data_IF_493120367464
#
_entry.id   IF_493120367464
#
_cell.length_a   1.000
_cell.length_b   1.000
_cell.length_c   1.000
_cell.angle_alpha   90.00
_cell.angle_beta   90.00
_cell.angle_gamma   90.00
#
_symmetry.space_group_name_H-M   'P 1'
#
loop_
_entity.id
_entity.type
_entity.pdbx_description
1 polymer ?
#
# COMPACT_ATOMS: atom_id res chain seq x y z
N UNK A 1 -24.11 -2.52 14.49
CA UNK A 1 -22.79 -1.87 14.46
C UNK A 1 -22.16 -1.94 13.23
N UNK A 2 -22.38 -0.60 12.44
CA UNK A 2 -21.81 -0.84 10.93
C UNK A 2 -20.40 -0.62 10.70
N UNK A 3 -20.15 -1.61 10.04
CA UNK A 3 -18.54 -1.67 9.56
C UNK A 3 -18.61 -0.62 8.69
N UNK A 4 -18.74 0.71 8.54
CA UNK A 4 -19.29 1.80 7.82
C UNK A 4 -17.59 1.50 6.85
N UNK A 5 -17.64 0.89 5.95
CA UNK A 5 -16.29 1.78 4.77
C UNK A 5 -16.48 2.80 4.20
N UNK A 6 -15.73 3.97 4.11
CA UNK A 6 -16.24 5.11 3.88
C UNK A 6 -16.57 5.16 2.26
N UNK A 7 -17.20 6.40 2.25
CA UNK A 7 -17.80 6.75 0.19
C UNK A 7 -16.69 6.53 -0.70
N UNK A 8 -14.87 6.79 -0.86
CA UNK A 8 -14.02 6.94 -1.21
C UNK A 8 -13.74 5.44 -1.38
N UNK A 9 -13.20 4.45 -0.29
CA UNK A 9 -12.93 3.17 -0.23
C UNK A 9 -13.55 2.28 -1.05
N UNK A 10 -15.48 2.55 -0.93
CA UNK A 10 -16.15 1.30 -1.74
C UNK A 10 -16.37 2.35 -3.24
N UNK A 11 -16.34 3.47 -3.47
CA UNK A 11 -16.06 3.72 -4.72
C UNK A 11 -15.07 3.57 -5.23
N UNK A 12 -13.79 2.95 -4.96
CA UNK A 12 -12.40 2.94 -5.77
C UNK A 12 -12.54 1.38 -5.89
N UNK A 13 -13.39 0.23 -4.68
CA UNK A 13 -14.01 -1.10 -5.33
C UNK A 13 -15.08 -1.13 -6.21
N UNK A 14 -15.82 -0.46 -6.38
CA UNK A 14 -16.45 -0.16 -7.54
C UNK A 14 -16.05 -0.13 -9.01
N UNK A 15 -14.80 0.77 -8.80
CA UNK A 15 -14.19 1.15 -10.14
C UNK A 15 -13.04 0.02 -10.28
N UNK A 16 -12.87 -0.58 -9.20
CA UNK A 16 -12.14 -1.82 -9.30
C UNK A 16 -12.42 -2.64 -10.34
N UNK A 17 -13.72 -3.01 -9.61
CA UNK A 17 -14.64 -4.24 -9.82
C UNK A 17 -15.71 -4.53 -11.01
N UNK A 18 -15.99 -3.38 -11.44
CA UNK A 18 -17.85 -3.09 -12.05
C UNK A 18 -16.67 -3.22 -13.64
N UNK A 19 -17.93 -3.65 -14.43
CA UNK A 19 -18.09 -3.87 -16.16
C UNK A 19 -17.58 -2.98 -16.70
N UNK A 20 -16.77 -2.51 -17.76
CA UNK A 20 -16.44 -1.76 -18.85
C UNK A 20 -17.24 -0.76 -19.30
N UNK A 21 -18.38 -1.28 -19.71
CA UNK A 21 -19.33 -0.45 -20.53
C UNK A 21 -20.26 0.34 -19.29
N UNK A 22 -20.29 0.24 -17.81
CA UNK A 22 -21.08 0.82 -16.84
C UNK A 22 -20.21 2.37 -16.86
N UNK A 23 -20.31 3.30 -17.41
CA UNK A 23 -19.72 4.52 -17.16
C UNK A 23 -20.46 5.26 -15.52
N UNK A 24 -19.96 6.31 -15.17
CA UNK A 24 -19.89 6.51 -14.19
C UNK A 24 -21.00 7.43 -13.85
N UNK A 25 -22.03 7.78 -14.80
CA UNK A 25 -23.68 8.47 -15.38
C UNK A 25 -24.34 7.34 -14.66
N UNK A 26 -24.33 6.31 -15.56
CA UNK A 26 -25.02 4.48 -15.12
C UNK A 26 -25.15 4.60 -14.10
N UNK A 27 -23.51 4.34 -13.44
CA UNK A 27 -23.30 3.61 -12.28
C UNK A 27 -24.45 5.10 -10.82
N UNK A 28 -23.88 6.11 -11.05
CA UNK A 28 -24.79 6.89 -10.64
C UNK A 28 -26.21 6.69 -10.57
N UNK A 29 -27.15 6.18 -11.71
CA UNK A 29 -28.29 6.23 -11.81
C UNK A 29 -28.48 5.02 -10.93
N UNK A 30 -27.60 3.88 -11.11
CA UNK A 30 -28.16 2.42 -10.23
C UNK A 30 -27.89 2.68 -8.96
N UNK A 31 -27.06 3.53 -8.62
CA UNK A 31 -27.16 3.80 -6.97
C UNK A 31 -28.24 4.83 -6.91
N UNK A 32 -29.26 5.51 -7.58
CA UNK A 32 -30.20 6.37 -7.13
C UNK A 32 -31.35 5.78 -7.37
N UNK A 33 -31.39 4.33 -8.28
CA UNK A 33 -32.36 3.30 -8.31
C UNK A 33 -32.99 2.63 -7.07
N UNK A 34 -31.69 1.89 -6.48
CA UNK A 34 -31.55 1.10 -5.50
C UNK A 34 -31.73 1.74 -4.20
N UNK A 35 -31.91 3.24 -4.00
CA UNK A 35 -32.62 4.34 -2.74
C UNK A 35 -34.39 3.58 -2.53
N UNK A 36 -34.77 3.23 -3.66
CA UNK A 36 -35.74 3.00 -3.44
C UNK A 36 -36.33 1.28 -2.43
N UNK A 37 -35.13 0.77 -1.75
CA UNK A 37 -35.17 -0.47 -1.16
C UNK A 37 -34.14 -0.79 -0.57
N UNK A 38 -34.84 -0.01 0.87
CA UNK A 38 -34.32 -1.07 1.91
C UNK A 38 -33.18 0.28 3.02
N UNK A 39 -33.49 0.46 4.35
CA UNK A 39 -33.40 0.99 5.14
C UNK A 39 -31.44 0.78 5.89
N UNK A 40 -31.05 1.66 5.78
CA UNK A 40 -29.53 1.94 6.53
C UNK A 40 -28.47 2.32 6.07
N UNK A 41 -28.22 2.29 4.88
CA UNK A 41 -27.42 2.53 3.54
C UNK A 41 -27.17 3.91 2.84
N UNK A 42 -28.07 4.76 2.93
CA UNK A 42 -28.43 6.07 2.20
C UNK A 42 -27.18 6.78 1.93
N UNK A 43 -26.52 7.48 3.67
CA UNK A 43 -25.90 8.70 3.71
C UNK A 43 -24.33 7.76 2.24
N UNK A 44 -23.84 6.61 2.27
CA UNK A 44 -23.04 6.19 1.79
C UNK A 44 -23.19 6.10 -0.10
N UNK A 45 -24.24 5.98 -0.53
CA UNK A 45 -24.70 6.04 -1.83
C UNK A 45 -24.83 7.34 -2.17
N UNK A 46 -25.70 8.17 -1.65
CA UNK A 46 -25.83 9.73 -1.19
C UNK A 46 -23.95 10.35 -2.03
N UNK A 47 -23.41 10.10 -0.73
CA UNK A 47 -21.85 10.37 -1.02
C UNK A 47 -21.32 10.08 -2.53
N UNK A 48 -21.43 8.89 -2.63
CA UNK A 48 -20.62 8.39 -4.00
C UNK A 48 -21.72 8.95 -5.34
N UNK A 49 -23.38 9.43 -5.21
CA UNK A 49 -23.44 9.82 -6.39
C UNK A 49 -23.17 11.37 -6.57
N UNK A 50 -22.98 12.16 -5.18
CA UNK A 50 -22.45 13.48 -5.24
C UNK A 50 -20.84 13.68 -5.75
N UNK A 51 -20.41 12.58 -5.36
CA UNK A 51 -18.81 12.46 -5.92
C UNK A 51 -18.57 12.20 -7.64
N UNK A 52 -19.92 11.51 -8.08
CA UNK A 52 -19.77 11.05 -9.72
C UNK A 52 -20.47 12.19 -10.26
N UNK A 53 -21.11 12.71 -9.60
CA UNK A 53 -21.83 14.16 -10.56
C UNK A 53 -20.95 15.51 -10.25
N UNK A 54 -20.15 15.36 -9.36
CA UNK A 54 -19.32 16.91 -9.05
C UNK A 54 -17.56 16.27 -10.21
N UNK A 55 -17.17 15.15 -10.49
CA UNK A 55 -16.02 14.87 -10.97
C UNK A 55 -16.38 13.89 -11.98
N UNK A 56 -17.09 13.82 -13.25
CA UNK A 56 -17.20 12.34 -13.96
C UNK A 56 -16.09 11.77 -14.19
N UNK A 57 -14.85 12.84 -14.71
CA UNK A 57 -13.68 12.32 -15.04
C UNK A 57 -12.91 11.21 -14.07
N UNK A 58 -13.35 11.93 -12.74
CA UNK A 58 -12.36 10.84 -11.64
C UNK A 58 -12.96 9.75 -12.10
N UNK A 59 -13.79 9.15 -12.29
CA UNK A 59 -14.77 7.40 -12.00
C UNK A 59 -13.61 6.72 -13.46
N UNK A 60 -13.20 7.34 -14.47
CA UNK A 60 -13.07 6.95 -15.39
C UNK A 60 -11.17 6.79 -15.10
N UNK A 61 -10.61 7.65 -14.80
CA UNK A 61 -9.54 7.98 -14.69
C UNK A 61 -9.57 7.01 -13.21
N UNK A 62 -9.84 6.38 -12.34
CA UNK A 62 -9.34 5.47 -11.25
C UNK A 62 -9.68 3.82 -11.83
N UNK A 63 -10.79 4.03 -12.76
CA UNK A 63 -11.15 2.91 -13.49
C UNK A 63 -9.88 2.67 -14.53
N UNK A 64 -9.23 3.20 -15.34
CA UNK A 64 -8.11 3.13 -15.82
C UNK A 64 -6.73 3.03 -14.92
N UNK A 65 -6.87 3.45 -13.70
CA UNK A 65 -5.45 3.70 -12.83
C UNK A 65 -5.67 1.99 -12.42
N UNK A 66 -6.79 1.62 -11.62
CA UNK A 66 -6.83 0.26 -11.26
C UNK A 66 -6.66 -0.96 -12.23
N UNK A 67 -7.29 -0.42 -14.15
CA UNK A 67 -7.12 -1.18 -14.74
C UNK A 67 -5.89 -1.52 -15.23
N UNK A 68 -4.76 -0.51 -14.77
CA UNK A 68 -3.18 -1.12 -15.23
C UNK A 68 -2.30 -1.87 -14.55
N UNK A 69 -2.61 -2.08 -13.56
CA UNK A 69 -2.03 -3.21 -12.89
C UNK A 69 -3.18 -4.35 -12.37
N UNK A 70 -2.39 -5.65 -12.99
CA UNK A 70 -3.01 -6.65 -12.67
C UNK A 70 -3.32 -7.06 -12.01
N UNK A 71 -3.92 -7.60 -10.77
CA UNK A 71 -4.12 -8.48 -9.25
C UNK A 71 -3.90 -9.66 -9.40
N UNK A 72 -4.28 -10.67 -10.76
CA UNK A 72 -4.19 -11.94 -11.04
C UNK A 72 -2.37 -12.23 -11.46
N UNK A 73 -2.40 -13.69 -11.18
CA UNK A 73 -1.30 -13.98 -12.14
C UNK A 73 -1.53 -15.22 -12.85
N UNK A 74 -1.60 -14.65 -14.37
CA UNK A 74 -1.46 -16.03 -15.16
C UNK A 74 -1.09 -17.17 -15.13
N UNK A 75 -1.30 -18.50 -15.79
CA UNK A 75 -1.19 -19.74 -15.46
C UNK A 75 0.14 -19.79 -16.11
N UNK A 76 1.20 -19.96 -15.53
CA UNK A 76 3.16 -20.64 -16.42
C UNK A 76 3.46 -19.35 -16.05
N UNK A 77 3.05 -18.15 -15.51
CA UNK A 77 3.87 -16.70 -15.72
C UNK A 77 4.87 -16.87 -14.36
N UNK A 78 6.38 -16.57 -14.95
CA UNK A 78 7.54 -16.81 -13.97
C UNK A 78 7.24 -15.28 -13.08
N UNK A 79 8.38 -15.73 -11.99
CA UNK A 79 8.33 -14.47 -10.90
C UNK A 79 8.78 -12.90 -11.79
N UNK A 80 9.87 -13.10 -12.40
CA UNK A 80 10.63 -12.53 -13.23
C UNK A 80 9.12 -11.72 -14.18
N UNK A 81 8.78 -12.36 -14.68
CA UNK A 81 7.85 -11.84 -15.80
C UNK A 81 6.57 -11.22 -14.71
N UNK A 82 6.02 -11.80 -13.72
CA UNK A 82 5.14 -11.09 -12.94
C UNK A 82 5.81 -9.55 -12.29
N UNK A 83 7.15 -9.56 -11.59
CA UNK A 83 7.74 -8.54 -11.59
C UNK A 83 8.08 -7.27 -13.03
N UNK A 84 8.31 -7.95 -14.07
CA UNK A 84 8.50 -7.11 -14.94
C UNK A 84 6.94 -6.04 -15.34
N UNK A 85 6.05 -7.22 -15.30
CA UNK A 85 4.60 -6.54 -15.47
C UNK A 85 3.80 -6.06 -14.83
N UNK A 86 4.23 -5.98 -13.28
CA UNK A 86 3.49 -4.92 -12.28
C UNK A 86 4.29 -4.18 -12.50
N UNK A 87 5.80 -3.91 -12.37
CA UNK A 87 6.47 -2.13 -12.87
C UNK A 87 5.90 -1.70 -13.96
N UNK A 88 5.44 -2.02 -15.12
CA UNK A 88 5.20 -1.87 -16.43
C UNK A 88 3.18 -1.24 -16.39
N UNK A 89 2.85 -2.00 -15.37
CA UNK A 89 1.76 -1.59 -14.74
C UNK A 89 1.52 -0.35 -13.94
N UNK A 90 2.59 -0.10 -12.60
CA UNK A 90 2.84 0.75 -12.17
C UNK A 90 3.11 2.15 -12.90
N UNK A 91 3.77 1.43 -13.96
CA UNK A 91 4.59 3.21 -14.58
C UNK A 91 3.23 3.67 -15.48
N UNK A 92 2.12 2.84 -15.87
CA UNK A 92 1.18 3.10 -16.50
C UNK A 92 0.10 3.66 -15.34
N UNK A 93 0.15 3.26 -14.13
CA UNK A 93 -0.88 4.25 -13.03
C UNK A 93 -0.67 5.07 -12.59
N UNK A 94 0.76 5.36 -12.72
CA UNK A 94 1.01 6.59 -12.35
C UNK A 94 1.33 8.09 -12.82
N UNK A 95 0.88 7.19 -13.94
CA UNK A 95 1.15 7.94 -15.34
C UNK A 95 -0.25 8.84 -15.76
N UNK A 96 -1.13 8.22 -15.63
CA UNK A 96 -2.45 8.40 -15.02
C UNK A 96 -2.98 8.98 -14.07
N UNK A 97 -2.76 8.71 -12.89
CA UNK A 97 -2.70 9.79 -11.56
C UNK A 97 -2.10 8.93 -10.48
N UNK A 98 -0.56 9.99 -10.10
CA UNK A 98 0.19 9.76 -8.91
C UNK A 98 -1.01 9.15 -7.64
N UNK A 99 -1.61 9.76 -6.94
CA UNK A 99 -2.37 9.59 -5.74
C UNK A 99 -2.66 8.59 -5.91
N UNK A 100 -3.56 7.96 -7.71
CA UNK A 100 -4.27 6.78 -7.17
C UNK A 100 -3.19 5.83 -7.62
N UNK A 101 -2.52 5.90 -7.73
CA UNK A 101 -1.49 4.87 -8.17
C UNK A 101 -1.00 4.03 -6.72
N UNK A 102 -0.91 4.74 -6.08
CA UNK A 102 -0.39 4.27 -4.63
C UNK A 102 -1.44 4.09 -3.51
N UNK A 103 -2.36 5.08 -4.07
CA UNK A 103 -3.94 4.61 -2.79
C UNK A 103 -5.37 4.83 -3.67
N UNK A 104 -5.78 3.62 -4.41
CA UNK A 104 -6.72 4.35 -5.58
C UNK A 104 -8.09 5.08 -4.49
N UNK A 105 -8.76 4.75 -3.28
CA UNK A 105 -9.44 5.42 -2.23
C UNK A 105 -8.71 6.92 -2.25
N UNK A 106 -7.35 7.26 -2.73
CA UNK A 106 -7.24 8.98 -2.74
C UNK A 106 -8.43 9.91 -3.53
N UNK A 107 -9.14 8.81 -4.79
CA UNK A 107 -9.47 9.45 -5.99
C UNK A 107 -8.87 10.64 -6.91
N UNK A 108 -7.14 10.37 -6.97
CA UNK A 108 -6.13 11.17 -7.17
C UNK A 108 -6.31 12.43 -6.59
N UNK A 109 -6.78 12.33 -5.59
CA UNK A 109 -6.39 13.61 -4.63
C UNK A 109 -5.28 13.50 -3.37
N UNK A 110 -4.53 14.85 -3.83
CA UNK A 110 -3.27 15.10 -3.10
C UNK A 110 -3.43 15.27 -1.98
N UNK A 111 -4.72 16.16 -1.22
CA UNK A 111 -4.72 16.10 0.03
C UNK A 111 -5.21 14.71 1.20
N UNK A 112 -6.39 14.25 0.28
CA UNK A 112 -6.70 12.61 0.95
C UNK A 112 -5.56 12.50 0.90
N UNK A 113 -4.23 11.84 0.00
CA UNK A 113 -3.76 11.26 0.49
C UNK A 113 -2.47 11.83 1.42
N UNK A 114 -2.79 12.76 1.36
CA UNK A 114 -1.66 13.57 2.76
C UNK A 114 -2.23 13.21 4.17
N UNK A 115 -3.55 13.17 3.94
CA UNK A 115 -4.52 12.65 5.08
C UNK A 115 -4.54 11.60 5.41
N UNK A 116 -4.51 10.48 4.42
CA UNK A 116 -4.31 8.86 4.98
C UNK A 116 -3.30 8.30 5.20
N UNK A 117 -1.40 8.97 4.68
CA UNK A 117 -0.47 9.27 5.23
C UNK A 117 -0.21 9.22 6.30
N UNK A 118 -0.38 10.55 6.90
CA UNK A 118 -0.25 11.42 7.86
C UNK A 118 -1.38 9.96 8.96
N UNK A 119 -2.14 9.64 9.33
CA UNK A 119 -2.92 8.88 10.05
C UNK A 119 -1.78 7.58 9.99
N UNK A 120 -1.66 6.82 8.80
CA UNK A 120 -0.45 6.32 9.08
C UNK A 120 0.71 6.38 9.78
N UNK A 121 1.41 7.52 9.30
CA UNK A 121 2.72 7.62 10.40
C UNK A 121 2.17 7.82 11.61
N UNK A 122 1.39 8.36 12.40
CA UNK A 122 0.66 8.68 13.60
C UNK A 122 0.35 7.44 14.30
N UNK A 123 -0.32 6.32 13.38
CA UNK A 123 0.31 4.99 14.10
C UNK A 123 1.60 3.96 14.07
N UNK A 124 2.00 4.53 12.65
CA UNK A 124 3.78 4.01 13.21
C UNK A 124 4.24 4.73 14.71
N UNK A 125 4.54 6.24 14.72
CA UNK A 125 4.75 6.75 15.85
C UNK A 125 4.54 6.13 16.95
N UNK A 126 2.96 5.66 17.56
CA UNK A 126 2.41 4.93 18.48
C UNK A 126 3.19 3.90 18.60
N UNK A 127 3.50 3.09 17.48
CA UNK A 127 4.36 1.67 17.76
C UNK A 127 5.42 1.95 17.76
N UNK A 128 6.26 2.85 18.10
CA UNK A 128 7.56 3.12 18.15
C UNK A 128 8.47 2.46 16.99
N UNK A 129 7.95 2.87 15.80
CA UNK A 129 8.90 2.42 14.75
C UNK A 129 10.06 3.89 14.32
N UNK A 130 9.23 4.75 14.35
CA UNK A 130 10.30 6.02 13.82
C UNK A 130 11.29 6.42 15.46
N UNK A 131 12.26 7.62 15.16
CA UNK A 131 12.77 8.14 16.04
C UNK A 131 14.03 8.54 15.78
N UNK A 132 14.36 9.81 16.64
CA UNK A 132 15.58 10.17 15.77
C UNK A 132 16.87 9.68 16.22
N UNK A 133 17.58 9.93 14.49
CA UNK A 133 18.61 8.73 14.07
C UNK A 133 18.38 7.35 13.57
N UNK A 134 17.47 6.91 13.71
CA UNK A 134 16.54 5.88 12.98
C UNK A 134 16.81 5.39 11.67
N UNK A 135 17.70 4.67 11.33
CA UNK A 135 17.40 4.17 10.02
C UNK A 135 16.25 3.09 9.36
N UNK A 136 15.68 3.48 7.88
CA UNK A 136 14.34 3.25 7.46
C UNK A 136 14.40 2.32 6.30
N UNK A 137 13.87 1.45 6.03
CA UNK A 137 13.57 0.85 4.57
C UNK A 137 12.80 0.92 4.08
N UNK A 138 11.91 1.60 3.19
CA UNK A 138 10.30 1.35 2.54
C UNK A 138 10.41 0.37 1.26
N UNK A 139 9.48 -0.65 1.39
CA UNK A 139 9.46 -1.43 0.24
C UNK A 139 8.25 -1.38 -0.60
N UNK A 140 8.37 -0.71 -1.83
CA UNK A 140 7.47 -0.30 -2.51
C UNK A 140 7.36 0.88 -2.32
N UNK A 141 7.93 2.00 -2.40
CA UNK A 141 7.81 3.39 -1.63
C UNK A 141 6.50 4.38 -2.82
N UNK A 142 6.77 3.52 -4.16
CA UNK A 142 5.80 4.03 -4.91
C UNK A 142 6.65 5.72 -4.97
N UNK A 143 5.13 6.13 -5.12
CA UNK A 143 5.53 7.85 -5.44
C UNK A 143 6.07 8.81 -4.20
N UNK A 144 7.18 8.41 -3.22
CA UNK A 144 7.74 9.44 -1.96
C UNK A 144 7.00 9.52 -0.97
N UNK A 145 5.56 9.03 -0.64
CA UNK A 145 4.50 9.89 0.32
C UNK A 145 5.05 9.19 1.60
N UNK A 146 5.79 8.58 2.07
CA UNK A 146 6.25 8.54 3.30
C UNK A 146 7.69 8.65 3.32
N UNK A 147 8.34 8.50 2.62
CA UNK A 147 10.18 9.57 2.91
C UNK A 147 9.27 10.55 3.11
N UNK A 148 8.92 11.51 2.36
CA UNK A 148 8.63 12.82 2.50
C UNK A 148 7.84 13.09 3.60
N UNK A 149 6.77 12.32 4.40
CA UNK A 149 6.68 12.51 5.46
C UNK A 149 7.25 11.97 7.04
N UNK A 150 7.96 11.19 6.27
CA UNK A 150 8.79 10.51 8.11
C UNK A 150 10.26 11.38 8.03
N UNK A 151 10.76 11.61 6.72
CA UNK A 151 12.41 12.25 6.75
C UNK A 151 12.76 13.06 7.88
N UNK A 152 11.82 14.12 8.53
CA UNK A 152 11.92 14.99 9.93
C UNK A 152 12.11 13.95 10.96
N UNK A 153 11.29 13.29 10.67
CA UNK A 153 11.54 11.89 12.29
C UNK A 153 12.55 10.85 12.49
N UNK A 154 12.94 10.62 11.28
CA UNK A 154 14.09 9.99 11.01
C UNK A 154 15.10 9.90 10.69
N UNK A 155 16.37 9.49 10.99
CA UNK A 155 17.75 9.86 11.00
C UNK A 155 18.35 9.39 9.20
N UNK A 156 17.85 8.65 8.71
CA UNK A 156 17.50 8.83 7.12
C UNK A 156 16.27 7.24 7.05
N UNK A 157 16.08 8.07 5.70
CA UNK A 157 14.79 6.67 5.27
C UNK A 157 15.51 6.34 3.69
N UNK A 158 15.20 5.27 3.02
CA UNK A 158 15.65 4.73 1.90
C UNK A 158 14.55 3.75 1.06
N UNK A 159 13.73 4.78 0.11
CA UNK A 159 12.87 4.48 -0.65
C UNK A 159 13.23 3.44 -2.02
N UNK A 160 12.58 1.96 -1.86
CA UNK A 160 12.82 1.12 -2.94
C UNK A 160 11.62 0.96 -3.89
N UNK A 161 11.81 1.31 -4.91
CA UNK A 161 10.77 0.31 -6.04
C UNK A 161 10.75 -0.10 -7.63
N UNK A 162 10.03 -1.03 -8.01
CA UNK A 162 10.41 -1.59 -8.83
C UNK A 162 9.95 -0.71 -10.21
N UNK A 163 8.93 0.22 -10.15
CA UNK A 163 8.84 0.62 -11.34
C UNK A 163 9.63 2.15 -11.27
N UNK A 164 10.50 2.39 -12.58
CA UNK A 164 10.87 4.04 -12.91
C UNK A 164 10.07 5.20 -12.35
N UNK A 165 8.80 5.01 -13.42
CA UNK A 165 8.12 6.21 -13.17
C UNK A 165 7.74 6.57 -11.71
N UNK A 166 7.89 5.41 -10.97
CA UNK A 166 7.12 5.74 -9.39
C UNK A 166 8.57 6.39 -8.78
N UNK A 167 9.87 5.99 -9.39
CA UNK A 167 11.21 6.13 -8.49
C UNK A 167 11.21 7.54 -8.68
N UNK A 168 11.13 7.95 -10.48
CA UNK A 168 11.19 9.22 -10.74
C UNK A 168 10.00 10.42 -10.41
N UNK A 169 8.87 10.15 -9.94
CA UNK A 169 8.08 11.00 -9.54
C UNK A 169 8.54 10.90 -7.85
N UNK A 170 8.94 9.95 -7.12
CA UNK A 170 9.26 9.94 -5.33
C UNK A 170 10.62 10.78 -5.43
N UNK A 171 11.77 10.36 -6.20
CA UNK A 171 12.79 12.06 -6.96
C UNK A 171 12.36 13.26 -6.42
N UNK A 172 11.20 13.46 -7.44
CA UNK A 172 10.65 15.08 -7.77
C UNK A 172 10.29 15.42 -6.18
N UNK A 173 9.33 14.59 -5.39
CA UNK A 173 8.77 14.87 -4.53
C UNK A 173 9.55 15.27 -3.20
N UNK A 174 10.95 14.54 -3.31
CA UNK A 174 11.26 14.53 -1.86
C UNK A 174 12.36 15.04 -2.53
N UNK A 175 12.59 16.45 -3.67
CA UNK A 175 13.62 16.93 -3.75
C UNK A 175 13.71 17.99 -2.77
N UNK A 176 15.56 17.79 -2.58
CA UNK A 176 15.81 18.54 -1.35
C UNK A 176 15.86 17.84 0.06
N UNK A 177 15.28 16.96 -0.06
CA UNK A 177 15.58 16.09 1.43
C UNK A 177 16.74 15.03 1.26
N UNK A 178 17.60 15.76 2.41
CA UNK A 178 19.03 15.32 2.38
C UNK A 178 18.61 13.86 3.29
N UNK A 179 18.00 13.53 3.93
CA UNK A 179 17.72 11.94 4.61
C UNK A 179 17.04 11.21 3.74
N UNK A 180 16.85 11.53 2.49
CA UNK A 180 15.64 10.78 1.69
C UNK A 180 16.96 9.89 0.74
N UNK A 181 16.50 8.84 0.54
CA UNK A 181 17.44 7.94 -0.69
C UNK A 181 16.11 7.34 -1.63
N UNK A 182 16.05 7.16 -3.12
CA UNK A 182 15.71 6.60 -3.48
C UNK A 182 16.08 5.95 -4.52
N UNK A 183 15.95 4.45 -4.42
CA UNK A 183 16.54 3.40 -5.45
C UNK A 183 15.53 2.56 -6.51
N UNK A 184 16.15 2.67 -7.57
CA UNK A 184 14.92 1.12 -8.41
C UNK A 184 15.50 0.10 -8.20
N UNK A 185 14.43 -1.28 -7.26
CA UNK A 185 14.59 -2.24 -7.35
C UNK A 185 14.36 -3.14 -8.21
N UNK A 186 15.15 -4.68 -7.98
CA UNK A 186 15.50 -5.84 -8.77
C UNK A 186 13.82 -6.08 -8.83
N UNK A 187 12.98 -6.11 -7.58
CA UNK A 187 11.44 -6.71 -7.05
C UNK A 187 11.83 -8.08 -6.48
N UNK A 188 13.02 -8.84 -6.31
CA UNK A 188 13.65 -10.16 -6.30
C UNK A 188 14.14 -10.35 -4.56
N UNK A 189 14.52 -9.41 -3.80
CA UNK A 189 15.11 -9.17 -3.17
C UNK A 189 15.91 -8.24 -2.12
N UNK A 190 16.99 -8.16 -1.01
CA UNK A 190 17.20 -7.02 -0.61
C UNK A 190 18.70 -7.09 -0.42
N UNK A 191 19.43 -7.90 -1.53
CA UNK A 191 21.01 -8.41 -1.83
C UNK A 191 21.62 -6.80 -1.72
N UNK A 192 20.97 -5.69 -2.01
CA UNK A 192 22.11 -4.68 -2.19
C UNK A 192 21.96 -3.53 -0.49
N UNK A 193 21.46 -4.11 0.24
CA UNK A 193 21.43 -3.94 1.77
C UNK A 193 22.18 -5.32 2.53
N UNK A 194 23.30 -4.69 3.28
CA UNK A 194 23.46 -5.36 4.13
C UNK A 194 22.53 -5.50 5.22
N UNK A 195 23.20 -6.50 6.42
CA UNK A 195 22.76 -7.36 7.22
C UNK A 195 22.21 -6.41 8.66
N UNK A 196 21.64 -6.06 9.50
CA UNK A 196 21.81 -5.24 10.60
C UNK A 196 21.33 -3.80 10.09
N UNK A 197 21.17 -3.32 9.26
CA UNK A 197 21.41 -1.75 8.33
C UNK A 197 20.13 -1.23 8.88
N UNK A 198 19.55 -1.44 9.12
CA UNK A 198 17.67 -0.74 9.18
C UNK A 198 17.54 -0.70 10.75
N UNK A 199 16.73 -0.12 10.92
CA UNK A 199 15.96 0.19 12.94
C UNK A 199 14.22 -0.31 12.53
N UNK A 200 14.05 0.17 11.50
CA UNK A 200 12.80 -0.24 10.93
C UNK A 200 12.84 -0.52 8.99
N UNK A 201 11.47 -1.35 8.89
CA UNK A 201 11.16 -1.96 7.59
C UNK A 201 9.41 -1.59 7.76
N UNK A 202 9.30 -0.63 5.97
CA UNK A 202 8.01 -0.45 6.15
C UNK A 202 7.79 -0.97 4.47
N UNK A 203 6.15 -1.45 4.36
CA UNK A 203 5.78 -1.90 3.21
C UNK A 203 4.86 -1.57 3.22
N UNK A 204 3.79 -0.72 2.83
CA UNK A 204 2.64 -0.23 2.36
C UNK A 204 2.09 -0.70 1.11
N UNK A 205 1.24 -1.63 1.12
CA UNK A 205 0.63 -1.88 0.03
C UNK A 205 1.48 -2.71 -1.14
N UNK A 206 2.91 -2.91 -0.83
CA UNK A 206 3.96 -3.65 -1.53
C UNK A 206 3.70 -5.01 -1.49
N UNK A 207 3.39 -5.90 -0.03
CA UNK A 207 3.41 -7.16 0.20
C UNK A 207 2.57 -7.96 -1.01
N UNK A 208 1.38 -7.21 -1.33
CA UNK A 208 0.41 -7.95 -1.87
C UNK A 208 0.83 -8.24 -3.74
N UNK A 209 1.90 -7.51 -3.85
CA UNK A 209 2.30 -8.10 -5.19
C UNK A 209 3.80 -8.67 -5.01
N UNK A 210 4.14 -8.71 -3.85
CA UNK A 210 5.31 -9.65 -3.47
C UNK A 210 4.87 -10.74 -3.37
N UNK A 211 3.38 -11.43 -2.65
CA UNK A 211 2.88 -12.69 -2.44
C UNK A 211 2.40 -13.22 -4.32
N UNK A 212 1.81 -12.32 -5.04
CA UNK A 212 1.11 -12.29 -6.55
C UNK A 212 2.65 -12.74 -7.02
N UNK A 213 3.96 -12.21 -7.18
CA UNK A 213 4.89 -12.50 -7.76
C UNK A 213 5.72 -14.14 -7.10
N UNK A 214 5.19 -14.11 -5.97
CA UNK A 214 5.38 -15.72 -5.31
C UNK A 214 7.18 -15.78 -4.98
N UNK A 215 7.72 -14.04 -4.25
CA UNK A 215 8.77 -13.97 -3.80
C UNK A 215 8.57 -13.04 -2.17
N UNK A 216 7.09 -13.03 -1.45
CA UNK A 216 7.15 -12.82 -0.24
C UNK A 216 7.83 -13.42 0.74
N UNK A 217 7.75 -15.04 0.80
CA UNK A 217 8.76 -15.24 1.76
C UNK A 217 10.28 -15.28 2.01
N UNK A 218 10.73 -15.02 0.67
CA UNK A 218 12.43 -14.29 0.43
C UNK A 218 12.18 -12.85 1.23
N UNK A 219 11.68 -12.32 0.73
CA UNK A 219 11.57 -10.51 1.09
C UNK A 219 11.08 -10.50 3.03
N UNK A 220 10.44 -11.38 2.92
CA UNK A 220 10.30 -11.47 4.74
C UNK A 220 11.57 -11.93 5.24
N UNK A 221 12.56 -13.29 5.47
CA UNK A 221 13.49 -13.39 5.29
C UNK A 221 14.75 -12.51 5.47
N UNK A 222 14.32 -11.77 3.93
CA UNK A 222 15.51 -10.01 3.95
C UNK A 222 15.17 -9.51 4.26
N UNK A 223 13.73 -9.38 4.94
CA UNK A 223 13.42 -7.86 5.99
C UNK A 223 14.08 -8.53 7.57
N UNK A 224 13.89 -9.94 8.61
CA UNK A 224 14.50 -10.39 8.98
C UNK A 224 16.22 -9.79 9.00
N UNK A 225 16.80 -10.24 7.95
CA UNK A 225 18.40 -10.11 7.85
C UNK A 225 18.39 -8.78 8.09
N UNK A 226 18.12 -7.55 7.40
CA UNK A 226 18.73 -6.23 7.21
C UNK A 226 17.78 -5.53 8.75
N UNK A 227 17.40 -6.07 9.14
CA UNK A 227 16.40 -5.19 10.27
C UNK A 227 17.58 -5.66 11.67
N UNK A 228 18.00 -4.28 12.24
CA UNK A 228 18.98 -4.40 13.29
C UNK A 228 18.15 -5.27 14.84
N UNK A 229 18.84 -5.48 15.60
CA UNK A 229 18.01 -6.14 17.05
C UNK A 229 16.92 -5.28 17.57
N UNK A 230 15.72 -5.53 17.97
CA UNK A 230 15.17 -4.49 18.31
C UNK A 230 13.99 -3.87 17.44
N UNK A 231 14.59 -3.43 16.15
CA UNK A 231 14.47 -3.22 14.71
C UNK A 231 12.52 -4.15 14.37
N UNK A 232 12.04 -2.90 13.93
CA UNK A 232 10.96 -3.39 13.78
C UNK A 232 10.15 -3.43 11.98
N UNK A 233 9.40 -4.56 11.32
CA UNK A 233 8.85 -4.31 10.28
C UNK A 233 7.83 -3.74 10.40
N UNK A 234 6.99 -3.14 9.83
CA UNK A 234 5.33 -2.87 9.61
C UNK A 234 5.10 -2.91 7.91
N UNK A 235 4.47 -4.45 7.93
CA UNK A 235 3.60 -4.49 6.92
C UNK A 235 1.98 -4.35 6.96
N UNK A 236 1.72 -3.33 5.98
CA UNK A 236 0.42 -2.86 6.01
C UNK A 236 -0.35 -3.05 4.77
N UNK A 237 -1.00 -4.65 4.85
CA UNK A 237 -1.74 -5.72 3.40
C UNK A 237 -0.42 -6.24 3.48
N UNK A 238 -0.65 -7.40 3.75
CA UNK A 238 0.22 -8.81 3.45
C UNK A 238 -0.37 -9.22 2.27
N UNK A 239 -1.53 -9.52 1.76
CA UNK A 239 -2.08 -9.71 0.43
C UNK A 239 -3.43 -9.09 0.44
N UNK A 240 -3.76 -9.32 -1.22
CA UNK A 240 -5.40 -9.17 -1.05
C UNK A 240 -5.46 -9.75 -2.02
N UNK A 241 -5.56 -11.11 -0.96
CA UNK A 241 -6.53 -12.68 -0.72
C UNK A 241 -7.97 -12.22 -0.17
N UNK A 242 -8.67 -12.71 0.10
CA UNK A 242 -10.31 -12.54 1.21
C UNK A 242 -9.82 -13.53 1.85
N UNK A 243 -8.84 -13.38 2.63
CA UNK A 243 -8.58 -14.84 3.13
C UNK A 243 -7.77 -14.37 4.80
N UNK A 244 -8.04 -13.28 5.48
CA UNK A 244 -6.96 -12.65 6.20
C UNK A 244 -6.78 -13.70 8.01
N UNK A 245 -7.56 -14.78 7.65
CA UNK A 245 -7.24 -15.74 8.63
C UNK A 245 -5.76 -16.24 8.30
N UNK A 246 -5.84 -16.51 6.84
CA UNK A 246 -4.23 -17.51 6.16
C UNK A 246 -3.21 -16.59 6.31
N UNK A 247 -3.61 -15.30 5.94
CA UNK A 247 -2.38 -13.95 6.21
C UNK A 247 -2.05 -14.05 7.50
N UNK A 248 -3.02 -14.03 8.72
CA UNK A 248 -2.35 -14.17 10.00
C UNK A 248 -1.20 -14.94 9.93
N UNK A 249 -1.84 -16.89 9.68
CA UNK A 249 -0.95 -18.23 9.27
C UNK A 249 0.42 -18.24 9.18
N UNK A 250 0.30 -17.10 7.81
CA UNK A 250 1.73 -17.08 7.03
C UNK A 250 2.44 -16.25 7.66
N UNK A 251 2.20 -15.01 8.25
CA UNK A 251 2.97 -14.01 8.65
C UNK A 251 3.65 -14.65 10.07
N UNK A 252 2.50 -15.18 11.06
CA UNK A 252 3.60 -16.09 12.26
C UNK A 252 4.29 -16.92 11.82
N UNK A 253 3.72 -18.19 11.00
CA UNK A 253 4.81 -19.11 10.17
C UNK A 253 6.27 -18.42 9.84
N UNK A 254 6.47 -17.41 9.49
CA UNK A 254 7.36 -17.24 8.78
C UNK A 254 7.93 -15.94 9.74
N UNK A 255 7.51 -15.32 10.88
CA UNK A 255 7.92 -14.64 11.89
C UNK A 255 8.42 -15.68 12.83
N UNK A 256 8.16 -16.90 13.18
CA UNK A 256 8.96 -18.15 13.95
C UNK A 256 9.66 -18.30 12.90
N UNK A 257 9.95 -18.84 12.08
CA UNK A 257 10.68 -19.51 11.33
C UNK A 257 11.98 -18.28 10.99
N UNK A 258 11.98 -17.02 11.17
CA UNK A 258 12.99 -15.99 11.29
C UNK A 258 13.20 -15.38 12.51
N UNK A 259 12.56 -15.98 13.50
CA UNK A 259 12.49 -15.45 14.96
C UNK A 259 12.92 -13.67 15.18
N UNK A 260 11.30 -13.51 14.74
CA UNK A 260 10.82 -12.17 14.87
C UNK A 260 9.83 -12.49 15.97
N UNK A 261 9.32 -11.33 16.56
CA UNK A 261 8.49 -11.20 17.66
C UNK A 261 6.87 -10.73 17.17
N UNK A 262 6.15 -11.19 16.72
CA UNK A 262 4.42 -10.80 16.15
C UNK A 262 3.99 -9.47 17.23
N UNK A 263 3.80 -8.29 17.16
CA UNK A 263 3.13 -7.41 17.84
C UNK A 263 1.73 -7.20 17.77
N UNK A 264 1.47 -7.28 16.29
CA UNK A 264 0.56 -7.04 15.87
C UNK A 264 0.37 -7.76 14.53
N UNK A 265 -1.57 -8.45 14.23
CA UNK A 265 -1.24 -9.75 13.34
C UNK A 265 -2.77 -9.45 12.82
N UNK A 266 -3.03 -8.51 11.75
CA UNK A 266 -3.93 -8.28 10.77
C UNK A 266 -5.47 -7.76 11.23
N UNK A 267 -4.47 -6.36 12.22
CA UNK A 267 -5.84 -5.45 12.84
C UNK A 267 -5.92 -4.58 11.87
N UNK A 268 -6.85 -4.01 11.82
CA UNK A 268 -7.62 -2.75 10.87
C UNK A 268 -7.44 -1.13 11.74
N UNK A 269 -6.52 -0.82 11.96
CA UNK A 269 -6.62 0.52 12.99
C UNK A 269 -6.86 1.85 12.41
N UNK A 270 -6.66 1.83 10.45
CA UNK A 270 -7.17 2.81 9.57
C UNK A 270 -8.69 3.29 9.15
N UNK A 271 -8.47 4.91 9.49
CA UNK A 271 -9.92 4.85 9.06
C UNK A 271 -10.48 5.81 7.52
N UNK A 272 -8.89 5.95 7.15
CA UNK A 272 -8.97 7.06 5.37
C UNK A 272 -8.33 5.83 4.86
N UNK A 273 -8.06 4.83 5.05
CA UNK A 273 -7.27 3.68 4.51
C UNK A 273 -7.75 2.20 5.05
N UNK A 274 -8.20 1.32 3.82
CA UNK A 274 -8.48 -0.44 4.18
C UNK A 274 -7.46 -0.98 4.25
N UNK A 275 -6.34 -0.40 5.31
CA UNK A 275 -5.45 -1.72 5.41
C UNK A 275 -5.31 -2.11 6.55
N UNK A 276 -4.69 -3.71 6.58
CA UNK A 276 -4.57 -4.78 7.86
C UNK A 276 -3.47 -4.19 7.80
N UNK A 277 -2.99 -4.49 9.39
CA UNK A 277 -1.50 -4.12 9.66
C UNK A 277 -0.74 -5.10 10.31
N UNK A 278 0.23 -5.57 9.99
CA UNK A 278 1.16 -6.43 10.66
C UNK A 278 2.46 -6.00 11.22
N UNK A 279 2.64 -6.17 12.37
CA UNK A 279 3.91 -5.09 13.09
C UNK A 279 4.80 -6.45 13.65
N UNK A 280 6.24 -6.94 13.02
CA UNK A 280 6.94 -7.90 13.45
C UNK A 280 8.28 -6.66 14.32
N UNK A 281 8.92 -7.58 15.06
CA UNK A 281 10.39 -7.35 15.95
C UNK A 281 11.35 -8.03 16.35
N UNK A 282 12.56 -7.51 15.32
CA UNK A 282 13.43 -8.56 15.64
C UNK A 282 13.77 -8.75 16.96
N UNK A 283 14.47 -10.15 17.20
CA UNK A 283 14.05 -10.44 18.76
C UNK A 283 15.50 -9.10 19.46
N UNK A 284 15.77 -8.65 20.41
CA UNK A 284 16.72 -7.96 20.92
C UNK A 284 17.86 -9.04 21.60
N UNK A 285 17.41 -10.39 21.76
CA UNK A 285 18.14 -10.93 22.08
C UNK A 285 19.30 -10.85 23.79
N UNK A 286 19.45 -12.33 24.32
CA UNK A 286 20.70 -11.98 25.58
C UNK A 286 21.61 -11.88 25.07
#
# INVERSE_FOLDING_TARGET
MSDGVCAEVALARLAACVEPEIGAAELAKIAMELRSSQFGWRNWLEDIAALLATKPDVFDQLRATAASVCHERPDGETAAMTIERLASGFDRAAAISAPASVQLSSLGDEEKLCAATAEICSWLEQQGFGGTGKAILDIGCGIGRFEAALHAKVGHIVGTDISSNMIAIARQRCAGLATVELRRASGFGLDDFADESFDGVLAVDSFPYLVLAGVAERHFGEIARVLRRGGMAAILNYSYREAGARDRCDVRSLADAHRLDVLIAGEKPFSLWDGAAFLVRRGCGT
#
